data_IF_132939188775
#
_entry.id   IF_132939188775
#
_cell.length_a   1.000
_cell.length_b   1.000
_cell.length_c   1.000
_cell.angle_alpha   90.00
_cell.angle_beta   90.00
_cell.angle_gamma   90.00
#
_symmetry.space_group_name_H-M   'P 1'
#
loop_
_entity.id
_entity.type
_entity.pdbx_description
1 polymer ?
#
# COMPACT_ATOMS: atom_id res chain seq x y z
N UNK A 1 23.30 58.46 62.62
CA UNK A 1 23.24 58.64 61.19
C UNK A 1 22.76 57.16 60.89
N UNK A 2 22.27 56.32 61.54
CA UNK A 2 22.63 55.14 61.25
C UNK A 2 20.54 54.58 61.00
N UNK A 3 19.77 55.19 61.46
CA UNK A 3 18.56 54.77 61.25
C UNK A 3 18.01 54.92 59.86
N UNK A 4 18.17 56.07 59.22
CA UNK A 4 18.05 56.15 57.96
C UNK A 4 18.31 55.03 56.49
N UNK A 5 19.74 54.94 56.84
CA UNK A 5 20.00 53.27 56.32
C UNK A 5 19.25 52.14 56.57
N UNK A 6 18.56 51.88 57.59
CA UNK A 6 18.27 50.80 58.27
C UNK A 6 16.80 50.48 57.42
N UNK A 7 15.91 51.88 57.54
CA UNK A 7 14.88 51.92 56.75
C UNK A 7 14.78 51.42 55.29
N UNK A 8 15.75 51.86 54.65
CA UNK A 8 16.37 52.04 53.15
C UNK A 8 16.62 50.24 53.10
N UNK A 9 17.77 49.85 54.09
CA UNK A 9 18.01 48.54 53.67
C UNK A 9 16.45 47.47 54.24
N UNK A 10 15.56 47.29 54.91
CA UNK A 10 14.19 47.34 55.09
C UNK A 10 13.27 47.15 53.69
N UNK A 11 13.42 48.09 53.43
CA UNK A 11 12.57 48.10 51.82
C UNK A 11 13.22 47.43 50.87
N UNK A 12 14.90 47.51 50.76
CA UNK A 12 15.31 46.83 49.54
C UNK A 12 15.15 45.01 49.87
N UNK A 13 15.59 44.63 51.13
CA UNK A 13 15.10 43.32 51.41
C UNK A 13 13.61 43.07 51.13
N UNK A 14 12.96 43.37 51.05
CA UNK A 14 11.36 43.31 51.00
C UNK A 14 11.01 43.38 49.06
N UNK A 15 11.91 44.67 48.91
CA UNK A 15 11.53 44.08 47.18
C UNK A 15 12.02 42.89 46.74
N UNK A 16 13.59 42.13 47.23
CA UNK A 16 14.66 41.48 46.71
C UNK A 16 13.30 40.41 47.37
N UNK A 17 12.44 39.78 48.02
CA UNK A 17 11.80 38.93 48.96
C UNK A 17 10.62 38.88 47.87
N UNK A 18 9.89 40.04 47.79
CA UNK A 18 9.12 39.91 46.54
C UNK A 18 9.18 39.74 45.19
N UNK A 19 10.36 39.73 44.65
CA UNK A 19 11.04 39.60 43.11
C UNK A 19 11.32 37.92 43.70
N UNK A 20 12.14 37.39 44.69
CA UNK A 20 12.02 36.50 44.62
C UNK A 20 11.03 35.13 44.50
N UNK A 21 9.82 35.51 44.74
CA UNK A 21 8.64 34.89 45.05
C UNK A 21 8.34 34.94 44.09
N UNK A 22 8.13 36.07 43.38
CA UNK A 22 7.56 36.02 41.71
C UNK A 22 8.23 35.72 40.55
N UNK A 23 9.59 35.27 40.46
CA UNK A 23 10.76 34.26 40.11
C UNK A 23 10.26 32.73 40.38
N UNK A 24 10.49 32.53 41.69
CA UNK A 24 10.30 30.87 41.97
C UNK A 24 8.82 30.61 41.45
N UNK A 25 7.37 31.40 41.65
CA UNK A 25 6.44 31.21 41.24
C UNK A 25 6.12 30.93 39.61
N UNK A 26 6.93 31.73 38.85
CA UNK A 26 6.99 31.89 37.42
C UNK A 26 7.56 30.63 36.49
N UNK A 27 8.80 30.31 37.84
CA UNK A 27 9.65 29.26 37.44
C UNK A 27 8.86 27.79 37.55
N UNK A 28 7.75 27.90 38.94
CA UNK A 28 7.20 26.44 38.88
C UNK A 28 5.84 26.49 37.75
N UNK A 29 5.11 27.03 36.99
CA UNK A 29 4.53 26.89 35.88
C UNK A 29 5.25 27.44 34.93
N UNK A 30 6.85 27.38 34.71
CA UNK A 30 7.27 26.71 33.23
C UNK A 30 7.24 25.74 33.20
N UNK A 31 8.04 25.21 34.37
CA UNK A 31 8.57 23.92 34.62
C UNK A 31 7.39 22.76 34.08
N UNK A 32 5.72 23.47 34.80
CA UNK A 32 4.95 22.59 35.05
C UNK A 32 4.54 22.67 33.28
N UNK A 33 4.54 23.51 32.57
CA UNK A 33 4.23 23.81 31.11
C UNK A 33 4.98 23.13 30.44
N UNK A 34 6.49 22.90 30.56
CA UNK A 34 7.49 22.26 29.96
C UNK A 34 7.07 20.86 30.46
N UNK A 35 6.80 20.28 31.23
CA UNK A 35 6.27 18.73 31.68
C UNK A 35 5.41 18.17 31.04
N UNK A 36 4.41 19.34 30.61
CA UNK A 36 3.34 18.93 29.48
C UNK A 36 3.77 18.77 28.21
N UNK A 37 4.26 20.12 27.99
CA UNK A 37 4.92 19.88 26.54
C UNK A 37 5.36 18.78 25.95
N UNK A 38 6.71 18.26 26.90
CA UNK A 38 7.84 16.97 26.60
C UNK A 38 6.55 15.84 26.90
N UNK A 39 5.52 15.80 27.76
CA UNK A 39 4.56 14.67 27.46
C UNK A 39 3.21 14.72 26.45
N UNK A 40 3.30 15.33 25.67
CA UNK A 40 2.51 15.99 24.51
C UNK A 40 3.50 15.33 23.81
N UNK A 41 4.76 15.62 23.20
CA UNK A 41 5.92 15.34 22.49
C UNK A 41 5.87 13.76 22.41
N UNK A 42 5.79 12.96 23.80
CA UNK A 42 6.46 11.75 23.76
C UNK A 42 4.97 11.16 23.77
N UNK A 43 4.08 11.54 23.44
CA UNK A 43 2.60 11.32 22.87
C UNK A 43 2.50 10.69 21.59
N UNK A 44 3.19 12.52 20.83
CA UNK A 44 3.01 12.53 19.49
C UNK A 44 3.93 11.40 19.10
N UNK A 45 5.48 10.99 19.57
CA UNK A 45 6.28 10.35 18.88
C UNK A 45 5.94 8.78 18.86
N UNK A 46 5.17 8.68 20.50
CA UNK A 46 4.73 6.95 19.69
C UNK A 46 3.52 6.89 18.95
N UNK A 47 2.47 7.85 18.98
CA UNK A 47 2.07 7.95 17.80
C UNK A 47 2.18 7.78 16.19
N UNK A 48 3.16 8.62 15.90
CA UNK A 48 4.23 8.62 14.68
C UNK A 48 4.67 7.36 14.50
N UNK A 49 5.99 6.90 15.73
CA UNK A 49 6.31 5.88 15.45
C UNK A 49 5.63 4.80 14.90
N UNK A 50 4.25 4.47 15.54
CA UNK A 50 3.16 3.40 15.96
C UNK A 50 2.40 4.01 14.15
N UNK A 51 2.45 5.02 13.66
CA UNK A 51 2.07 5.28 12.24
C UNK A 51 3.12 4.97 11.04
N UNK A 52 4.37 5.48 11.93
CA UNK A 52 5.42 4.75 10.72
C UNK A 52 6.03 3.03 11.14
N UNK A 53 5.24 2.89 11.64
CA UNK A 53 5.52 1.33 11.47
C UNK A 53 4.41 0.57 10.58
N UNK A 54 3.24 1.22 11.08
CA UNK A 54 2.40 0.58 9.73
C UNK A 54 2.36 1.03 8.72
N UNK A 55 2.89 2.12 8.13
CA UNK A 55 3.28 2.67 6.66
C UNK A 55 4.00 1.97 6.53
N UNK A 56 5.12 1.72 6.86
CA UNK A 56 6.30 0.60 6.25
C UNK A 56 5.89 -0.83 6.35
N UNK A 57 4.82 -1.69 7.02
CA UNK A 57 4.21 -2.63 6.54
C UNK A 57 3.37 -2.46 5.45
N UNK A 58 2.88 -1.55 4.80
CA UNK A 58 1.85 -1.33 3.76
C UNK A 58 2.58 -1.06 3.08
N UNK A 59 4.03 -0.20 2.75
CA UNK A 59 4.87 0.21 1.94
C UNK A 59 5.95 -1.64 1.22
N UNK A 60 5.85 -1.89 2.31
CA UNK A 60 6.39 -3.69 2.04
C UNK A 60 5.39 -4.60 1.24
N UNK A 61 4.50 -4.39 1.50
CA UNK A 61 3.14 -5.07 0.85
C UNK A 61 2.94 -4.48 -0.35
N UNK A 62 2.65 -3.63 -0.74
CA UNK A 62 2.33 -2.49 -1.66
C UNK A 62 3.82 -2.84 -2.96
N UNK A 63 4.91 -2.84 -2.47
CA UNK A 63 5.99 -3.09 -2.91
C UNK A 63 6.27 -4.72 -3.72
N UNK A 64 5.83 -5.30 -2.81
CA UNK A 64 5.65 -6.69 -3.08
C UNK A 64 4.47 -7.16 -4.31
N UNK A 65 3.29 -6.39 -4.00
CA UNK A 65 2.12 -6.46 -4.84
C UNK A 65 2.63 -5.72 -6.05
N UNK A 66 2.87 -4.55 -6.29
CA UNK A 66 4.04 -4.51 -7.83
C UNK A 66 4.73 -5.33 -8.50
N UNK A 67 5.81 -5.93 -7.44
CA UNK A 67 6.67 -6.97 -8.04
C UNK A 67 5.93 -8.01 -8.53
N UNK A 68 4.73 -8.70 -8.18
CA UNK A 68 3.77 -9.79 -8.72
C UNK A 68 2.76 -9.38 -9.87
N UNK A 69 2.12 -8.42 -9.89
CA UNK A 69 1.58 -7.46 -10.82
C UNK A 69 2.39 -7.40 -12.52
N UNK A 70 3.93 -6.76 -11.89
CA UNK A 70 4.86 -6.76 -13.38
C UNK A 70 4.79 -7.82 -13.57
N UNK A 71 5.56 -9.15 -12.79
CA UNK A 71 5.60 -10.55 -12.97
C UNK A 71 4.53 -11.13 -13.82
N UNK A 72 3.32 -10.63 -13.58
CA UNK A 72 2.22 -10.99 -14.40
C UNK A 72 1.78 -10.37 -15.96
N UNK A 73 1.92 -9.46 -15.58
CA UNK A 73 1.96 -8.79 -16.86
C UNK A 73 2.89 -9.05 -17.42
N UNK A 74 4.34 -9.04 -17.32
CA UNK A 74 5.30 -9.73 -18.41
C UNK A 74 4.99 -11.23 -18.67
N UNK A 75 4.56 -11.92 -17.78
CA UNK A 75 3.84 -13.30 -18.31
C UNK A 75 2.80 -13.47 -19.38
N UNK A 76 1.76 -12.44 -19.28
CA UNK A 76 0.91 -12.80 -20.08
C UNK A 76 1.23 -11.80 -21.37
N UNK A 77 2.32 -10.89 -21.47
CA UNK A 77 2.83 -9.67 -23.05
C UNK A 77 3.50 -11.38 -23.66
N UNK A 78 4.37 -12.43 -22.56
CA UNK A 78 5.06 -13.25 -23.20
C UNK A 78 4.27 -14.46 -24.28
N UNK A 79 3.20 -14.39 -23.51
CA UNK A 79 1.89 -15.02 -23.76
C UNK A 79 1.57 -14.98 -25.45
N UNK A 80 0.63 -13.64 -25.16
CA UNK A 80 0.36 -12.69 -26.56
C UNK A 80 1.26 -12.99 -27.66
N UNK A 81 2.52 -12.69 -27.33
CA UNK A 81 3.80 -12.70 -28.60
C UNK A 81 3.77 -13.84 -28.86
N UNK A 82 3.92 -15.36 -28.04
CA UNK A 82 3.78 -16.65 -28.49
C UNK A 82 2.55 -17.08 -28.99
N UNK A 83 1.28 -16.91 -28.65
CA UNK A 83 0.30 -16.97 -29.43
C UNK A 83 0.11 -16.31 -30.98
N UNK A 84 0.69 -14.64 -31.10
CA UNK A 84 0.75 -14.52 -32.43
C UNK A 84 2.09 -14.80 -33.59
N UNK A 85 2.99 -15.26 -32.65
CA UNK A 85 3.65 -16.21 -33.69
C UNK A 85 3.62 -17.40 -34.04
N UNK A 86 2.53 -18.26 -32.80
CA UNK A 86 2.16 -19.78 -33.42
C UNK A 86 1.29 -19.29 -34.52
N UNK A 87 0.38 -18.74 -34.65
CA UNK A 87 -0.96 -18.20 -35.02
C UNK A 87 -0.51 -17.78 -36.95
N UNK A 88 0.79 -16.99 -36.66
CA UNK A 88 1.50 -16.73 -37.95
C UNK A 88 1.97 -17.52 -38.87
N UNK A 89 2.81 -18.64 -37.79
CA UNK A 89 3.25 -19.81 -38.37
C UNK A 89 2.06 -20.35 -39.19
N UNK A 90 1.29 -20.78 -38.46
CA UNK A 90 0.07 -21.66 -38.82
C UNK A 90 -0.35 -21.11 -40.06
N UNK A 91 -0.94 -20.32 -40.08
CA UNK A 91 -1.41 -19.28 -41.08
C UNK A 91 -0.26 -19.19 -42.38
N UNK A 92 1.10 -19.27 -42.15
CA UNK A 92 1.80 -19.25 -43.42
C UNK A 92 1.57 -20.79 -43.60
N UNK A 93 1.81 -21.87 -42.88
CA UNK A 93 2.15 -22.95 -43.54
C UNK A 93 0.69 -23.86 -44.14
N UNK A 94 -0.55 -22.96 -44.07
CA UNK A 94 -1.87 -23.10 -44.83
C UNK A 94 -2.18 -22.18 -45.89
N UNK A 95 -1.15 -21.56 -46.03
CA UNK A 95 -1.70 -20.06 -46.96
C UNK A 95 -0.87 -20.60 -48.46
N UNK A 96 -0.05 -21.95 -48.59
CA UNK A 96 0.06 -22.80 -49.91
C UNK A 96 -0.77 -24.10 -50.25
N UNK A 97 -1.38 -24.36 -49.60
CA UNK A 97 -2.87 -25.15 -49.25
C UNK A 97 -3.94 -25.21 -49.39
N UNK A 98 -4.68 -25.00 -50.55
CA UNK A 98 -6.22 -24.76 -51.16
C UNK A 98 -6.81 -25.02 -49.90
N UNK A 99 -6.49 -26.40 -49.66
CA UNK A 99 -7.57 -27.36 -48.96
C UNK A 99 -7.59 -26.84 -47.64
N UNK A 100 -6.43 -25.86 -47.17
CA UNK A 100 -6.60 -25.76 -45.98
C UNK A 100 -6.66 -23.93 -46.10
N UNK A 101 -7.37 -23.22 -46.90
CA UNK A 101 -7.57 -22.06 -47.35
C UNK A 101 -8.89 -21.84 -47.04
N UNK A 102 -9.61 -22.85 -47.49
CA UNK A 102 -10.92 -23.22 -47.53
C UNK A 102 -11.88 -22.69 -46.17
N UNK A 103 -12.42 -21.66 -45.81
CA UNK A 103 -13.20 -22.12 -44.76
C UNK A 103 -14.15 -23.48 -44.45
N UNK A 104 -13.75 -24.14 -43.64
CA UNK A 104 -14.12 -25.66 -42.95
C UNK A 104 -15.76 -25.13 -42.63
N UNK A 105 -16.57 -25.78 -43.89
CA UNK A 105 -18.35 -26.01 -43.31
C UNK A 105 -18.59 -26.33 -41.98
N UNK A 106 -19.39 -25.47 -41.63
CA UNK A 106 -19.89 -25.42 -40.33
C UNK A 106 -20.85 -26.65 -39.81
N UNK A 107 -21.55 -27.45 -40.80
CA UNK A 107 -21.31 -28.79 -40.51
C UNK A 107 -20.67 -29.75 -40.12
N UNK A 108 -19.50 -29.28 -40.21
CA UNK A 108 -17.77 -30.35 -40.36
C UNK A 108 -18.14 -30.09 -38.52
N UNK A 109 -17.56 -28.52 -38.63
CA UNK A 109 -17.51 -27.72 -37.61
C UNK A 109 -18.22 -28.01 -36.17
N UNK A 110 -19.50 -28.32 -36.59
CA UNK A 110 -20.77 -28.83 -35.57
C UNK A 110 -20.37 -29.99 -35.29
N UNK A 111 -19.76 -31.24 -35.95
CA UNK A 111 -19.58 -32.32 -35.58
C UNK A 111 -18.60 -32.61 -35.01
N UNK A 112 -17.52 -31.75 -35.07
CA UNK A 112 -16.05 -31.48 -34.39
C UNK A 112 -16.22 -31.32 -33.31
N UNK A 113 -17.11 -29.85 -32.51
CA UNK A 113 -17.60 -29.80 -31.33
C UNK A 113 -18.44 -30.21 -30.38
N UNK A 114 -18.97 -31.35 -31.12
CA UNK A 114 -20.10 -32.06 -30.62
C UNK A 114 -21.45 -31.44 -30.35
N UNK A 115 -21.57 -30.56 -30.70
CA UNK A 115 -22.87 -29.78 -30.77
C UNK A 115 -23.64 -30.19 -31.58
N UNK A 116 -23.72 -31.08 -32.82
CA UNK A 116 -24.25 -31.81 -33.16
C UNK A 116 -25.14 -32.89 -32.21
N UNK A 117 -26.12 -32.41 -31.70
CA UNK A 117 -26.85 -33.54 -30.61
C UNK A 117 -27.38 -34.49 -31.14
N UNK A 118 -27.99 -34.27 -32.83
CA UNK A 118 -28.11 -35.61 -33.58
C UNK A 118 -27.37 -36.94 -33.69
N UNK A 119 -25.96 -36.34 -33.54
CA UNK A 119 -25.00 -37.49 -33.91
C UNK A 119 -24.91 -38.27 -32.38
N UNK A 120 -24.99 -37.57 -31.54
CA UNK A 120 -25.14 -38.39 -30.25
C UNK A 120 -26.17 -39.45 -29.79
N UNK A 121 -27.23 -39.49 -30.61
CA UNK A 121 -28.06 -40.09 -30.24
C UNK A 121 -27.99 -41.51 -31.38
N UNK A 122 -27.09 -41.91 -31.71
CA UNK A 122 -27.21 -43.52 -31.45
C UNK A 122 -26.73 -44.32 -30.72
N UNK A 123 -27.69 -44.26 -29.68
CA UNK A 123 -27.93 -44.94 -28.66
C UNK A 123 -27.08 -46.32 -28.83
N UNK A 124 -25.80 -46.77 -28.30
CA UNK A 124 -25.62 -48.19 -28.26
C UNK A 124 -25.63 -48.43 -26.98
N UNK A 125 -26.38 -49.12 -26.14
CA UNK A 125 -26.46 -49.29 -24.74
C UNK A 125 -25.32 -50.87 -24.48
N UNK A 126 -24.28 -50.13 -23.73
CA UNK A 126 -23.07 -50.92 -23.27
C UNK A 126 -24.03 -51.80 -22.04
N UNK A 127 -24.05 -52.80 -22.38
CA UNK A 127 -24.33 -53.93 -21.61
C UNK A 127 -23.25 -54.21 -20.61
N UNK A 128 -23.62 -54.68 -19.55
CA UNK A 128 -22.45 -54.65 -17.91
C UNK A 128 -21.28 -55.50 -18.43
#
# INVERSE_FOLDING_TARGET
MNGWISKLTSGGLLLLLAVSICLGGYSSLLSHRLELARQQSAEQQKTLDQQAGLIATLQTQDAQNRALMAAQQQQEQQLRQQADIYQRKYREAIKNNKCAAERMPDAVLDLLRGTDTNAASTDRPVAP
#
